data_IF_463006001324
#
_entry.id   IF_463006001324
#
_cell.length_a   1.000
_cell.length_b   1.000
_cell.length_c   1.000
_cell.angle_alpha   90.00
_cell.angle_beta   90.00
_cell.angle_gamma   90.00
#
_symmetry.space_group_name_H-M   'P 1'
#
loop_
_entity.id
_entity.type
_entity.pdbx_description
1 polymer ?
#
# COMPACT_ATOMS: atom_id res chain seq x y z
N UNK A 1 0.95 20.95 -10.01
CA UNK A 1 1.23 19.99 -8.56
C UNK A 1 -0.21 19.96 -7.35
N UNK A 2 -1.01 19.34 -7.26
CA UNK A 2 -1.88 18.90 -6.57
C UNK A 2 -1.30 19.06 -4.92
N UNK A 3 -1.08 19.96 -4.30
CA UNK A 3 -0.72 19.42 -2.87
C UNK A 3 -1.56 19.56 -1.71
N UNK A 4 -1.54 18.69 -0.94
CA UNK A 4 -2.28 17.90 0.52
C UNK A 4 -1.51 17.78 1.31
N UNK A 5 -2.03 18.46 2.53
CA UNK A 5 -1.84 18.71 3.81
C UNK A 5 -2.66 17.79 5.03
N UNK A 6 -2.23 17.44 5.69
CA UNK A 6 -2.46 16.62 6.25
C UNK A 6 -1.17 16.65 8.00
N UNK A 7 -2.49 17.11 8.91
CA UNK A 7 -2.29 17.25 10.64
C UNK A 7 -1.68 15.64 10.97
N UNK A 8 -0.73 15.82 12.00
CA UNK A 8 0.29 14.46 12.67
C UNK A 8 0.86 15.28 13.71
N UNK A 9 0.66 14.55 14.87
CA UNK A 9 1.22 14.62 15.89
C UNK A 9 2.58 14.97 15.82
N UNK A 10 3.68 15.38 16.72
CA UNK A 10 4.84 15.88 16.64
C UNK A 10 5.52 14.80 16.66
N UNK A 11 5.23 13.37 17.57
CA UNK A 11 5.84 12.04 17.55
C UNK A 11 5.72 11.67 16.63
N UNK A 12 4.67 11.30 15.43
CA UNK A 12 4.30 10.98 14.36
C UNK A 12 5.60 11.70 13.41
N UNK A 13 5.51 12.84 13.21
CA UNK A 13 6.13 13.94 12.56
C UNK A 13 8.02 13.48 12.49
N UNK A 14 8.34 13.13 14.23
CA UNK A 14 10.08 12.97 14.07
C UNK A 14 10.38 11.68 13.64
N UNK A 15 9.40 10.91 14.00
CA UNK A 15 9.37 9.19 13.22
C UNK A 15 9.84 9.34 12.36
N UNK A 16 8.84 10.09 11.01
CA UNK A 16 8.60 9.78 9.42
C UNK A 16 10.18 11.11 9.45
N UNK A 17 10.49 11.76 9.74
CA UNK A 17 11.61 12.48 9.71
C UNK A 17 12.78 11.31 9.63
N UNK A 18 13.16 10.95 10.68
CA UNK A 18 13.78 9.99 11.25
C UNK A 18 14.10 8.71 9.77
N UNK A 19 13.24 8.11 9.65
CA UNK A 19 12.94 7.66 8.73
C UNK A 19 13.30 7.75 6.95
N UNK A 20 12.77 8.93 6.94
CA UNK A 20 13.27 10.24 5.83
C UNK A 20 14.82 10.42 5.86
N UNK A 21 15.53 10.79 6.57
CA UNK A 21 17.22 10.78 6.83
C UNK A 21 17.60 9.08 6.49
N UNK A 22 16.84 8.15 7.16
CA UNK A 22 17.41 6.91 6.89
C UNK A 22 17.69 6.08 5.24
N UNK A 23 16.54 6.90 5.05
CA UNK A 23 16.39 6.70 3.20
C UNK A 23 16.83 7.19 2.18
N UNK A 24 17.29 8.54 2.84
CA UNK A 24 17.83 9.34 2.09
C UNK A 24 17.41 10.25 1.37
N UNK A 25 15.77 10.57 1.55
CA UNK A 25 14.65 11.00 0.97
C UNK A 25 13.86 11.91 1.91
N UNK A 26 12.54 12.65 1.30
CA UNK A 26 11.99 13.85 1.70
C UNK A 26 10.71 13.02 2.93
N UNK A 27 10.49 13.33 3.87
CA UNK A 27 9.11 13.14 4.36
C UNK A 27 8.14 12.78 3.39
N UNK A 28 7.48 13.55 3.12
CA UNK A 28 6.38 13.80 1.88
C UNK A 28 7.10 12.59 0.30
N UNK A 29 8.40 12.31 0.39
CA UNK A 29 8.06 10.67 -0.57
C UNK A 29 7.85 9.63 0.43
N UNK A 30 8.83 9.65 1.75
CA UNK A 30 8.51 8.86 2.54
C UNK A 30 7.05 8.38 2.76
N UNK A 31 6.41 8.95 2.72
CA UNK A 31 5.14 9.21 2.89
C UNK A 31 4.04 8.43 1.26
N UNK A 32 4.67 8.65 0.32
CA UNK A 32 4.06 8.20 -0.46
C UNK A 32 4.44 6.91 -0.66
N UNK A 33 5.64 6.40 -0.90
CA UNK A 33 5.94 4.86 -0.11
C UNK A 33 5.01 4.24 0.67
N UNK A 34 5.54 4.81 1.44
CA UNK A 34 4.37 4.09 2.66
C UNK A 34 3.10 3.85 2.09
N UNK A 35 2.12 4.83 1.55
CA UNK A 35 1.02 4.86 1.20
C UNK A 35 0.67 3.88 -0.13
N UNK A 36 1.72 4.07 -0.69
CA UNK A 36 1.91 2.69 -2.15
C UNK A 36 2.11 1.55 -1.60
N UNK A 37 2.96 1.44 -0.63
CA UNK A 37 3.02 -0.31 0.12
C UNK A 37 1.80 -0.63 0.58
N UNK A 38 1.22 0.07 2.01
CA UNK A 38 -0.08 0.09 2.48
C UNK A 38 -1.09 -0.47 0.97
N UNK A 39 -1.24 -0.01 0.42
CA UNK A 39 -2.14 -0.22 -0.63
C UNK A 39 -1.82 -1.79 -1.54
N UNK A 40 -0.52 -2.11 -1.61
CA UNK A 40 0.04 -3.13 -2.34
C UNK A 40 -0.46 -3.82 -1.07
N UNK A 41 -0.28 -3.82 -0.25
CA UNK A 41 -0.45 -5.28 1.13
C UNK A 41 -1.77 -5.63 0.93
N UNK A 42 -2.93 -4.25 0.96
CA UNK A 42 -3.84 -4.39 1.09
C UNK A 42 -4.69 -5.99 -0.41
N UNK A 43 -3.83 -5.02 -1.28
CA UNK A 43 -4.24 -5.95 -3.03
C UNK A 43 -3.84 -7.41 -2.65
N UNK A 44 -2.56 -7.59 -1.73
CA UNK A 44 -2.09 -8.86 -1.74
C UNK A 44 -2.96 -9.81 -0.84
N UNK A 45 -3.63 -9.20 0.09
CA UNK A 45 -4.09 -10.27 1.08
C UNK A 45 -5.55 -10.26 0.42
N UNK A 46 -6.36 -9.45 -0.70
CA UNK A 46 -7.15 -9.63 -1.49
C UNK A 46 -6.82 -10.89 -2.44
N UNK A 47 -6.03 -10.95 -2.94
CA UNK A 47 -5.25 -12.19 -4.14
C UNK A 47 -4.79 -13.32 -3.39
N UNK A 48 -4.46 -13.11 -2.14
CA UNK A 48 -4.00 -14.61 -1.62
C UNK A 48 -5.23 -15.63 -0.84
N UNK A 49 -6.44 -14.65 -1.07
CA UNK A 49 -7.58 -15.79 -0.79
C UNK A 49 -7.65 -16.95 -1.71
N UNK A 50 -8.24 -18.05 -0.84
CA UNK A 50 -8.62 -19.08 -2.06
C UNK A 50 -9.62 -18.61 -3.02
N UNK A 51 -9.24 -19.26 -4.10
CA UNK A 51 -10.57 -19.07 -4.92
C UNK A 51 -12.04 -19.68 -4.58
N UNK A 52 -13.13 -19.05 -4.49
CA UNK A 52 -14.09 -20.32 -4.01
C UNK A 52 -14.59 -20.90 -5.24
N UNK A 53 -15.22 -21.97 -5.22
CA UNK A 53 -15.83 -23.25 -5.54
C UNK A 53 -16.26 -22.64 -6.93
N UNK A 54 -17.00 -21.31 -7.34
CA UNK A 54 -17.81 -20.86 -8.06
C UNK A 54 -16.59 -20.19 -9.26
N UNK A 55 -15.59 -19.92 -8.93
CA UNK A 55 -14.47 -19.15 -9.30
C UNK A 55 -13.67 -19.84 -10.10
N UNK A 56 -13.56 -21.33 -9.60
CA UNK A 56 -12.38 -22.11 -10.09
C UNK A 56 -13.34 -22.87 -10.96
N UNK A 57 -14.62 -23.36 -10.81
CA UNK A 57 -15.35 -23.58 -12.01
C UNK A 57 -15.62 -23.21 -12.69
N UNK A 58 -15.56 -21.67 -12.89
CA UNK A 58 -15.63 -21.03 -14.18
C UNK A 58 -13.75 -20.83 -14.76
N UNK A 59 -13.04 -21.00 -14.04
CA UNK A 59 -11.37 -20.92 -14.63
C UNK A 59 -11.32 -22.46 -15.60
N UNK A 60 -11.82 -23.45 -15.13
CA UNK A 60 -11.81 -24.66 -15.40
C UNK A 60 -12.70 -24.71 -16.27
N UNK A 61 -13.73 -24.19 -16.62
CA UNK A 61 -14.77 -24.18 -17.70
C UNK A 61 -14.00 -24.01 -19.07
N UNK A 62 -14.27 -25.55 -19.82
CA UNK A 62 -13.78 -26.06 -21.50
C UNK A 62 -14.25 -24.77 -21.94
N UNK A 63 -13.24 -24.31 -22.69
CA UNK A 63 -13.39 -23.41 -23.98
C UNK A 63 -14.01 -24.17 -25.10
N UNK A 64 -14.78 -24.65 -25.16
CA UNK A 64 -15.59 -25.48 -26.18
C UNK A 64 -14.76 -25.30 -27.95
#
# INVERSE_FOLDING_TARGET
MHSTSVRIDGKTHEDLKGLAEELGTTVGNTVTIAVRRLRQELVGRQLARPLGDDETAWLDADLG
#
